data_IF_832752958826
#
_entry.id   IF_832752958826
#
_cell.length_a   1.000
_cell.length_b   1.000
_cell.length_c   1.000
_cell.angle_alpha   90.00
_cell.angle_beta   90.00
_cell.angle_gamma   90.00
#
_symmetry.space_group_name_H-M   'P 1'
#
loop_
_entity.id
_entity.type
_entity.pdbx_description
1 polymer ?
#
# COMPACT_ATOMS: atom_id res chain seq x y z
N UNK A 1 10.90 13.22 4.10
CA UNK A 1 11.84 13.05 5.15
C UNK A 1 11.49 13.43 6.76
N UNK A 2 11.66 12.45 7.49
CA UNK A 2 11.18 12.53 8.66
C UNK A 2 12.08 12.70 9.30
N UNK A 3 12.19 13.77 9.67
CA UNK A 3 13.70 14.44 10.76
C UNK A 3 13.15 14.31 12.21
N UNK A 4 13.85 13.24 13.11
CA UNK A 4 13.72 13.32 14.27
C UNK A 4 14.26 14.22 14.91
N UNK A 5 13.65 15.75 15.48
CA UNK A 5 13.83 16.78 15.93
C UNK A 5 14.09 16.77 17.11
N UNK A 6 15.23 17.17 18.01
CA UNK A 6 15.39 17.58 19.40
C UNK A 6 14.93 19.11 19.54
N UNK A 7 13.85 19.50 18.78
CA UNK A 7 13.34 21.06 18.72
C UNK A 7 12.98 21.41 19.99
N UNK A 8 12.50 22.06 21.00
CA UNK A 8 12.11 22.55 21.85
C UNK A 8 10.50 22.41 21.84
N UNK A 9 9.73 21.95 23.23
CA UNK A 9 8.37 22.64 22.72
C UNK A 9 7.70 23.71 21.89
N UNK A 10 8.59 24.86 22.28
CA UNK A 10 8.07 26.41 21.41
C UNK A 10 8.20 26.19 19.81
N UNK A 11 9.53 25.40 19.02
CA UNK A 11 9.68 25.25 18.01
C UNK A 11 8.86 24.38 17.58
N UNK A 12 8.38 23.16 18.08
CA UNK A 12 7.24 22.11 17.36
C UNK A 12 6.00 23.19 17.76
N UNK A 13 5.58 23.88 18.52
CA UNK A 13 4.20 24.65 18.27
C UNK A 13 4.05 25.58 17.46
N UNK A 14 5.42 26.29 16.82
CA UNK A 14 5.61 27.28 16.06
C UNK A 14 5.72 26.66 14.38
N UNK A 15 6.65 25.41 14.21
CA UNK A 15 6.12 24.26 13.15
C UNK A 15 4.68 24.19 13.21
N UNK A 16 4.13 23.59 14.20
CA UNK A 16 2.48 23.32 13.96
C UNK A 16 1.25 24.30 13.43
N UNK A 17 1.61 25.58 13.94
CA UNK A 17 1.52 26.37 14.09
C UNK A 17 1.05 26.88 12.41
N UNK A 18 2.35 26.72 11.49
CA UNK A 18 2.42 27.40 10.26
C UNK A 18 2.32 26.42 9.58
N UNK A 19 2.34 24.80 9.55
CA UNK A 19 1.83 24.21 8.92
C UNK A 19 0.24 24.06 8.77
N UNK A 20 -0.36 24.69 9.43
CA UNK A 20 -1.73 25.02 10.07
C UNK A 20 -2.25 26.41 8.92
N UNK A 21 -1.45 26.89 9.42
CA UNK A 21 -1.69 28.35 8.30
C UNK A 21 -1.87 27.93 6.79
N UNK A 22 -1.14 27.28 6.31
CA UNK A 22 -0.61 26.60 5.30
C UNK A 22 -1.53 25.96 4.40
N UNK A 23 -2.08 25.01 5.35
CA UNK A 23 -3.21 24.31 5.59
C UNK A 23 -4.49 25.08 5.33
N UNK A 24 -4.98 25.76 5.94
CA UNK A 24 -6.16 27.26 5.78
C UNK A 24 -5.91 27.79 4.45
N UNK A 25 -4.69 27.77 3.86
CA UNK A 25 -4.43 28.66 2.67
C UNK A 25 -4.76 27.77 1.70
N UNK A 26 -4.74 26.59 1.43
CA UNK A 26 -4.86 25.48 0.77
C UNK A 26 -6.71 24.96 0.70
N UNK A 27 -7.16 25.12 1.91
CA UNK A 27 -8.23 24.63 1.89
C UNK A 27 -9.36 25.05 1.11
N UNK A 28 -9.18 26.32 0.13
CA UNK A 28 -10.09 26.48 -0.60
C UNK A 28 -9.94 25.95 -2.27
N UNK A 29 -8.61 25.33 -2.48
CA UNK A 29 -8.34 24.72 -2.99
C UNK A 29 -8.21 23.07 -3.89
N UNK A 30 -9.52 22.85 -3.93
CA UNK A 30 -9.80 21.36 -4.17
C UNK A 30 -9.24 21.35 -5.70
N UNK A 31 -8.48 20.02 -5.53
CA UNK A 31 -7.93 19.33 -6.89
C UNK A 31 -9.58 18.53 -7.04
N UNK A 32 -10.14 18.36 -8.12
CA UNK A 32 -10.87 17.26 -8.57
C UNK A 32 -9.99 15.51 -8.33
N UNK A 33 -10.22 14.69 -7.66
CA UNK A 33 -9.46 13.38 -7.30
C UNK A 33 -9.96 13.34 -8.86
N UNK A 34 -9.05 12.47 -9.86
CA UNK A 34 -9.19 11.76 -10.92
C UNK A 34 -9.15 9.91 -10.50
N UNK A 35 -9.95 9.32 -9.65
CA UNK A 35 -9.79 8.56 -9.39
C UNK A 35 -9.95 7.35 -10.93
N UNK A 36 -9.61 7.74 -11.91
CA UNK A 36 -9.66 7.24 -13.27
C UNK A 36 -8.25 5.82 -12.87
N UNK A 37 -8.75 5.16 -12.82
CA UNK A 37 -7.64 3.92 -12.73
C UNK A 37 -6.57 3.84 -14.32
N UNK A 38 -5.59 5.31 -14.41
CA UNK A 38 -4.52 4.83 -15.52
C UNK A 38 -4.17 3.31 -15.82
N UNK A 39 -4.47 3.25 -17.54
CA UNK A 39 -4.03 1.67 -17.59
C UNK A 39 -3.07 1.38 -17.56
N UNK A 40 -2.86 0.15 -16.69
CA UNK A 40 -1.62 -0.32 -15.99
C UNK A 40 -1.23 -0.37 -14.80
N UNK A 41 -1.94 0.70 -14.56
CA UNK A 41 -0.88 0.99 -12.40
C UNK A 41 -2.73 0.77 -11.80
N UNK A 42 -2.66 0.50 -10.69
CA UNK A 42 -3.53 0.65 -9.33
C UNK A 42 -3.33 1.80 -8.64
N UNK A 43 -3.27 3.09 -9.44
CA UNK A 43 -2.49 4.31 -8.35
C UNK A 43 -3.80 5.04 -8.16
N UNK A 44 -4.80 4.81 -7.67
CA UNK A 44 -5.27 5.98 -6.97
C UNK A 44 -4.21 7.51 -5.73
N UNK A 45 -4.28 8.25 -6.63
CA UNK A 45 -3.76 9.83 -6.16
C UNK A 45 -3.60 9.98 -4.49
N UNK A 46 -4.56 9.07 -4.06
CA UNK A 46 -4.56 9.04 -2.13
C UNK A 46 -4.86 7.65 -2.11
N UNK A 47 -3.81 6.82 -2.76
CA UNK A 47 -3.67 5.34 -2.26
C UNK A 47 -2.74 5.55 -1.04
N UNK A 48 -3.03 4.77 0.24
CA UNK A 48 -2.37 4.23 1.40
C UNK A 48 -0.76 4.21 1.15
N UNK A 49 -0.84 3.57 -0.26
CA UNK A 49 0.61 2.51 -0.46
C UNK A 49 1.56 3.34 -0.79
N UNK A 50 0.72 3.63 -2.50
CA UNK A 50 1.59 3.84 -3.71
C UNK A 50 0.90 5.29 -3.86
N UNK A 51 -0.31 5.91 -3.19
CA UNK A 51 -0.46 7.71 -3.64
C UNK A 51 0.40 8.54 -3.60
N UNK A 52 0.69 9.42 -4.52
CA UNK A 52 1.85 10.36 -4.25
C UNK A 52 1.17 11.73 -3.68
N UNK A 53 -0.19 11.61 -3.66
CA UNK A 53 -0.79 12.71 -2.77
C UNK A 53 -0.81 12.04 -1.66
N UNK A 54 -0.74 11.00 -1.23
CA UNK A 54 -0.66 10.76 0.31
C UNK A 54 0.47 10.59 1.14
N UNK A 55 1.25 11.86 1.98
CA UNK A 55 2.17 12.05 2.65
C UNK A 55 2.80 11.14 3.07
N UNK A 56 2.40 9.93 3.49
CA UNK A 56 2.18 8.99 4.79
C UNK A 56 1.99 7.77 3.81
N UNK A 57 2.59 7.77 2.50
CA UNK A 57 2.71 6.47 1.59
C UNK A 57 3.82 6.66 1.43
N UNK A 58 4.08 5.14 1.48
CA UNK A 58 5.71 4.16 1.37
C UNK A 58 5.68 4.09 0.37
N UNK A 59 5.06 4.79 -0.86
CA UNK A 59 5.57 4.81 -2.35
C UNK A 59 6.23 3.55 -2.73
N UNK A 60 5.47 2.51 -2.65
CA UNK A 60 5.38 0.38 -3.21
C UNK A 60 5.14 0.94 -4.82
N UNK A 61 5.53 0.65 -5.63
CA UNK A 61 5.45 1.18 -6.68
C UNK A 61 5.23 -0.58 -7.28
N UNK A 62 4.45 -1.29 -8.01
CA UNK A 62 3.91 -2.83 -8.81
C UNK A 62 4.19 -2.46 -10.02
N UNK A 63 5.01 -3.40 -10.90
CA UNK A 63 4.85 -3.62 -12.08
C UNK A 63 3.89 -4.69 -12.22
N UNK A 64 2.89 -4.64 -12.76
CA UNK A 64 2.05 -6.29 -12.97
C UNK A 64 2.35 -6.57 -14.80
N UNK A 65 2.62 -7.71 -14.34
CA UNK A 65 2.51 -8.80 -15.94
C UNK A 65 1.83 -9.84 -16.23
N UNK A 66 0.73 -10.08 -16.16
CA UNK A 66 -0.52 -11.09 -16.36
C UNK A 66 -0.49 -11.24 -15.29
N UNK A 67 -0.56 -12.04 -14.83
CA UNK A 67 -1.04 -13.14 -12.87
C UNK A 67 0.25 -12.77 -12.04
N UNK A 68 1.19 -12.11 -12.25
CA UNK A 68 2.32 -11.55 -11.25
C UNK A 68 2.02 -9.92 -11.39
N UNK A 69 3.37 -9.61 -9.98
CA UNK A 69 3.29 -8.35 -10.36
C UNK A 69 4.78 -8.51 -9.21
N UNK A 70 5.94 -7.46 -9.63
CA UNK A 70 6.96 -7.04 -8.85
C UNK A 70 6.87 -5.89 -8.78
N UNK A 71 7.85 -5.28 -7.48
CA UNK A 71 7.82 -3.94 -7.03
C UNK A 71 8.55 -3.83 -5.52
N UNK A 72 9.26 -2.60 -5.37
CA UNK A 72 10.35 -2.11 -4.30
C UNK A 72 9.99 -0.65 -3.98
N UNK A 73 10.30 -0.84 -2.84
CA UNK A 73 10.14 0.17 -1.90
C UNK A 73 11.31 0.22 -0.30
N UNK A 74 11.65 1.26 -0.30
CA UNK A 74 12.25 1.60 0.66
C UNK A 74 11.48 2.18 2.05
N UNK A 75 10.99 1.43 2.84
CA UNK A 75 10.31 1.82 4.11
C UNK A 75 10.96 2.46 5.03
N UNK A 76 10.53 4.02 5.57
CA UNK A 76 11.19 4.78 6.42
C UNK A 76 11.03 4.98 7.67
N UNK A 77 11.39 5.33 8.55
CA UNK A 77 11.52 5.13 10.25
C UNK A 77 10.09 5.49 10.83
N UNK A 78 9.19 6.10 10.02
CA UNK A 78 7.55 6.58 10.28
C UNK A 78 6.87 4.98 10.45
N UNK A 79 7.68 4.49 10.17
CA UNK A 79 6.55 3.00 9.54
C UNK A 79 7.09 1.96 10.99
N UNK A 80 7.91 2.71 11.79
CA UNK A 80 8.69 1.83 12.75
C UNK A 80 8.13 0.97 13.70
N UNK A 81 8.12 -0.73 13.73
CA UNK A 81 7.23 -1.08 14.67
C UNK A 81 8.70 -1.30 15.70
N UNK A 82 9.22 -2.57 16.16
CA UNK A 82 10.69 -2.41 16.86
C UNK A 82 11.69 -1.43 16.24
N UNK A 83 12.74 -1.82 17.28
CA UNK A 83 13.73 -0.45 17.18
C UNK A 83 14.68 -1.08 15.36
N UNK A 84 14.69 -0.44 14.53
CA UNK A 84 15.02 -0.79 13.62
C UNK A 84 14.43 -1.60 12.55
N UNK A 85 12.87 -2.18 12.23
CA UNK A 85 12.09 -2.72 11.86
C UNK A 85 10.94 -2.20 11.36
N UNK A 86 10.42 -2.36 10.55
CA UNK A 86 9.11 -2.28 10.12
C UNK A 86 7.88 -2.93 10.71
N UNK A 87 6.60 -2.10 11.04
CA UNK A 87 5.87 -2.45 11.41
C UNK A 87 5.23 -3.56 10.95
N UNK A 88 4.62 -4.48 11.68
CA UNK A 88 4.20 -6.15 11.13
C UNK A 88 2.41 -5.37 9.99
N UNK A 89 2.08 -4.57 10.61
CA UNK A 89 0.80 -3.84 9.93
C UNK A 89 0.85 -3.16 8.63
N UNK A 90 2.39 -2.55 8.90
CA UNK A 90 2.88 -1.84 7.59
C UNK A 90 3.29 -2.96 6.60
N UNK A 91 3.64 -4.45 6.78
CA UNK A 91 4.12 -5.46 6.18
C UNK A 91 2.97 -5.78 5.58
N UNK A 92 1.73 -6.10 6.15
CA UNK A 92 0.65 -6.73 5.61
C UNK A 92 0.12 -5.59 4.63
N UNK A 93 0.09 -4.53 5.23
CA UNK A 93 -0.90 -3.50 3.81
C UNK A 93 0.39 -3.43 2.71
N UNK A 94 1.81 -3.83 3.04
CA UNK A 94 1.82 -3.49 1.21
C UNK A 94 2.22 -5.18 1.14
N UNK A 95 1.78 -6.18 1.46
CA UNK A 95 1.30 -7.34 1.14
C UNK A 95 -0.13 -7.24 0.06
N UNK A 96 -1.11 -6.95 1.14
CA UNK A 96 -2.55 -6.25 0.74
C UNK A 96 -2.32 -5.83 -0.65
N UNK A 97 -1.93 -4.37 -0.85
CA UNK A 97 -1.93 -3.84 -1.99
C UNK A 97 -1.23 -4.46 -2.91
N UNK A 98 -0.22 -5.01 -3.17
CA UNK A 98 0.76 -5.81 -3.86
C UNK A 98 -0.36 -6.88 -4.59
N UNK A 99 -1.23 -7.66 -3.90
CA UNK A 99 -2.08 -8.51 -4.25
C UNK A 99 -3.52 -8.13 -4.71
N UNK A 100 -3.48 -6.75 -4.69
CA UNK A 100 -4.28 -6.12 -4.64
C UNK A 100 -4.50 -5.31 -6.15
N UNK A 101 -3.26 -5.35 -6.77
CA UNK A 101 -2.71 -4.45 -7.79
C UNK A 101 -2.97 -5.87 -8.82
N UNK A 102 -2.68 -7.45 -8.87
CA UNK A 102 -3.02 -8.70 -9.52
C UNK A 102 -4.34 -9.07 -9.74
N UNK A 103 -5.14 -8.82 -8.73
CA UNK A 103 -6.62 -9.30 -8.22
C UNK A 103 -7.04 -8.19 -8.73
N UNK A 104 -7.38 -7.23 -8.15
CA UNK A 104 -8.21 -6.05 -9.35
C UNK A 104 -8.32 -5.57 -10.46
N UNK A 105 -8.88 -5.36 -11.68
CA UNK A 105 -8.53 -5.18 -12.95
C UNK A 105 -9.63 -4.52 -13.35
N UNK A 106 -9.55 -3.18 -14.78
CA UNK A 106 -11.03 -2.46 -14.85
C UNK A 106 -12.00 -3.70 -15.10
N UNK A 107 -12.04 -4.45 -15.79
CA UNK A 107 -12.72 -5.67 -16.26
C UNK A 107 -12.78 -6.43 -15.35
N UNK A 108 -12.07 -6.82 -14.54
CA UNK A 108 -12.34 -8.13 -13.51
C UNK A 108 -12.31 -7.30 -11.91
N UNK A 109 -13.14 -5.93 -11.23
CA UNK A 109 -13.05 -5.31 -9.73
C UNK A 109 -13.18 -7.07 -8.75
N UNK A 110 -11.67 -6.75 -7.73
CA UNK A 110 -11.68 -7.69 -7.27
C UNK A 110 -11.59 -7.24 -5.85
N UNK A 111 -11.78 -7.46 -3.97
CA UNK A 111 -11.49 -6.60 -2.62
C UNK A 111 -11.14 -8.26 -2.04
N UNK A 112 -10.26 -8.02 -1.16
CA UNK A 112 -9.37 -8.73 -0.20
C UNK A 112 -11.02 -9.32 0.40
N UNK A 113 -10.72 -10.95 1.03
CA UNK A 113 -11.74 -11.78 1.34
C UNK A 113 -10.88 -12.42 2.59
N UNK A 114 -9.49 -12.58 2.38
CA UNK A 114 -8.76 -13.38 3.32
C UNK A 114 -6.98 -13.45 3.01
N UNK A 115 -6.60 -12.78 4.13
CA UNK A 115 -5.03 -12.63 4.12
C UNK A 115 -4.01 -13.13 5.05
N UNK A 116 -3.25 -14.06 4.78
CA UNK A 116 -2.95 -14.93 5.90
C UNK A 116 -1.11 -14.77 5.74
N UNK A 117 -0.08 -14.23 6.75
CA UNK A 117 0.90 -14.17 6.57
C UNK A 117 1.48 -15.05 7.60
N UNK A 118 2.81 -14.80 6.96
CA UNK A 118 3.96 -16.00 7.91
C UNK A 118 5.25 -14.75 8.03
N UNK A 119 5.31 -14.54 8.77
CA UNK A 119 6.56 -13.35 9.13
C UNK A 119 7.54 -14.57 9.79
N UNK A 120 8.98 -14.45 8.65
CA UNK A 120 9.82 -15.41 8.22
C UNK A 120 11.27 -15.41 9.54
N UNK A 121 11.66 -13.65 9.23
CA UNK A 121 12.27 -12.65 9.81
C UNK A 121 11.57 -11.74 9.90
N UNK A 122 12.69 -10.72 10.95
CA UNK A 122 12.51 -9.56 11.03
C UNK A 122 12.57 -8.43 9.27
N UNK A 123 11.63 -8.35 9.58
CA UNK A 123 11.74 -6.85 8.15
C UNK A 123 12.07 -5.57 8.40
N UNK A 124 13.59 -5.04 7.80
CA UNK A 124 14.63 -3.75 8.12
C UNK A 124 14.01 -2.85 7.63
N UNK A 125 14.36 -1.76 8.84
CA UNK A 125 13.60 -0.45 7.82
C UNK A 125 14.85 -0.17 7.10
N UNK A 126 14.74 1.44 6.32
CA UNK A 126 15.77 1.79 5.31
C UNK A 126 16.30 1.19 4.08
N UNK A 127 16.27 -0.31 4.04
CA UNK A 127 16.96 -1.18 2.89
C UNK A 127 15.90 -1.12 2.01
N UNK A 128 16.20 -1.74 0.81
CA UNK A 128 15.40 -1.85 -0.50
C UNK A 128 14.55 -3.43 0.05
N UNK A 129 13.23 -3.48 -0.28
CA UNK A 129 12.67 -4.71 -0.02
C UNK A 129 11.80 -4.51 -1.53
N UNK A 130 11.93 -6.15 -1.86
CA UNK A 130 11.22 -6.73 -3.23
C UNK A 130 10.06 -7.35 -2.58
N UNK A 131 9.22 -6.84 -3.41
CA UNK A 131 7.66 -7.33 -2.86
C UNK A 131 7.26 -7.87 -4.58
N UNK A 132 7.36 -9.27 -4.41
CA UNK A 132 6.19 -10.36 -5.42
C UNK A 132 4.76 -10.99 -5.04
N UNK A 133 4.35 -11.04 -6.16
CA UNK A 133 3.22 -11.80 -6.20
C UNK A 133 2.94 -12.68 -7.56
N UNK A 134 1.94 -13.64 -6.75
CA UNK A 134 1.73 -14.71 -8.35
C UNK A 134 0.19 -15.12 -8.06
N UNK A 135 -0.68 -14.97 -9.00
CA UNK A 135 -1.98 -15.57 -8.88
C UNK A 135 -1.80 -16.91 -9.00
N UNK A 136 -2.42 -17.60 -8.41
CA UNK A 136 -1.99 -19.35 -8.14
C UNK A 136 -3.15 -20.15 -9.06
N UNK A 137 -4.12 -19.17 -8.85
CA UNK A 137 -5.55 -20.56 -9.71
C UNK A 137 -6.83 -19.47 -8.99
N UNK A 138 -7.81 -19.61 -10.36
CA UNK A 138 -8.83 -18.60 -10.25
C UNK A 138 -9.72 -20.37 -9.70
N UNK A 139 -10.61 -19.73 -8.37
CA UNK A 139 -11.57 -21.16 -8.50
C UNK A 139 -13.48 -20.27 -8.32
N UNK A 140 -14.08 -20.46 -8.90
CA UNK A 140 -14.94 -20.00 -9.49
C UNK A 140 -14.83 -18.17 -9.44
N UNK A 141 -15.52 -18.00 -8.37
CA UNK A 141 -14.72 -16.71 -7.92
C UNK A 141 -13.91 -15.78 -6.96
N UNK A 142 -13.15 -16.99 -6.72
CA UNK A 142 -11.91 -16.43 -5.93
C UNK A 142 -10.98 -17.12 -6.79
N UNK A 143 -9.74 -15.54 -6.51
CA UNK A 143 -8.43 -15.20 -6.64
C UNK A 143 -7.90 -16.23 -5.90
N UNK A 144 -6.86 -17.05 -5.98
CA UNK A 144 -5.92 -17.34 -4.54
C UNK A 144 -4.17 -16.92 -5.22
N UNK A 145 -4.01 -15.99 -4.38
CA UNK A 145 -2.63 -15.62 -4.85
C UNK A 145 -1.52 -16.10 -3.29
N UNK A 146 -0.34 -16.17 -4.13
CA UNK A 146 0.75 -15.73 -2.93
C UNK A 146 1.68 -14.54 -3.43
N UNK A 147 2.29 -14.14 -1.81
CA UNK A 147 3.61 -13.14 -1.96
C UNK A 147 4.50 -13.30 -1.25
N UNK A 148 5.67 -12.50 -1.54
CA UNK A 148 6.82 -12.28 -0.52
C UNK A 148 7.25 -11.09 -0.19
N UNK A 149 7.98 -10.84 0.90
CA UNK A 149 8.77 -9.41 0.83
C UNK A 149 10.45 -10.39 1.04
N UNK A 150 10.88 -9.43 0.41
CA UNK A 150 12.21 -10.15 0.90
C UNK A 150 13.17 -8.68 0.69
N UNK A 151 14.47 -8.75 1.62
CA UNK A 151 15.28 -7.80 2.33
C UNK A 151 16.75 -8.43 2.27
N UNK A 152 17.83 -8.36 1.37
CA UNK A 152 18.77 -8.10 0.69
C UNK A 152 18.90 -10.19 0.94
N UNK A 153 17.71 -9.90 -0.60
CA UNK A 153 17.95 -11.58 -0.96
C UNK A 153 17.10 -12.46 -0.26
N UNK A 154 16.84 -12.17 1.26
CA UNK A 154 16.34 -12.82 1.95
C UNK A 154 14.80 -12.80 2.16
N UNK A 155 13.68 -14.22 2.47
CA UNK A 155 12.82 -13.88 2.09
C UNK A 155 12.24 -13.48 4.01
N UNK A 156 12.00 -12.41 4.21
CA UNK A 156 11.36 -11.56 5.30
C UNK A 156 9.76 -12.09 5.66
N UNK A 157 8.81 -12.15 4.48
CA UNK A 157 7.39 -12.35 4.41
C UNK A 157 6.89 -13.35 3.67
N UNK A 158 6.19 -14.18 4.07
CA UNK A 158 5.53 -15.19 3.15
C UNK A 158 3.90 -14.68 3.52
N UNK A 159 3.48 -14.60 2.00
CA UNK A 159 1.53 -14.35 2.20
C UNK A 159 0.48 -15.42 1.37
N UNK A 160 -0.60 -16.22 1.72
CA UNK A 160 -1.40 -16.48 1.17
C UNK A 160 -2.56 -15.25 1.32
N UNK A 161 -3.12 -15.21 -0.07
CA UNK A 161 -4.71 -14.18 -0.16
C UNK A 161 -6.21 -14.91 -1.05
N UNK A 162 -6.55 -14.58 -0.35
CA UNK A 162 -8.04 -14.92 -1.48
C UNK A 162 -8.85 -13.65 -1.48
N UNK A 163 -9.24 -13.34 -2.84
CA UNK A 163 -9.75 -11.67 -3.21
C UNK A 163 -11.03 -12.97 -3.91
N UNK A 164 -12.31 -11.54 -3.94
CA UNK A 164 -13.25 -12.06 -4.46
C UNK A 164 -13.69 -11.46 -5.91
N UNK A 165 -14.00 -12.02 -6.89
CA UNK A 165 -14.14 -11.35 -7.97
C UNK A 165 -15.95 -10.83 -7.85
N UNK A 166 -15.55 -9.31 -7.95
CA UNK A 166 -17.33 -8.68 -7.65
C UNK A 166 -18.10 -8.78 -8.67
N UNK A 167 -19.26 -8.86 -8.88
CA UNK A 167 -20.04 -9.02 -9.97
C UNK A 167 -21.02 -7.69 -9.95
N UNK A 168 -21.20 -7.11 -11.11
CA UNK A 168 -22.58 -5.78 -10.97
C UNK A 168 -23.44 -5.96 -9.90
N UNK A 169 -24.05 -6.92 -9.44
CA UNK A 169 -24.84 -6.68 -8.38
C UNK A 169 -24.18 -6.63 -6.95
N UNK A 170 -23.20 -7.18 -6.57
CA UNK A 170 -22.14 -7.13 -5.22
C UNK A 170 -21.24 -5.62 -5.34
N UNK A 171 -21.46 -5.17 -6.83
CA UNK A 171 -20.57 -3.71 -6.90
C UNK A 171 -21.91 -2.46 -6.47
N UNK A 172 -23.10 -2.56 -6.84
CA UNK A 172 -24.47 -1.88 -6.55
C UNK A 172 -24.45 -1.74 -5.30
N UNK A 173 -23.73 -2.91 -4.43
CA UNK A 173 -24.40 -3.14 -2.73
C UNK A 173 -22.92 -2.61 -2.34
N UNK A 174 -22.11 -2.59 -2.52
CA UNK A 174 -20.41 -2.10 -1.92
C UNK A 174 -20.51 -0.44 -2.27
N UNK A 175 -20.77 -0.10 -3.39
CA UNK A 175 -20.44 1.21 -3.46
C UNK A 175 -21.90 1.56 -3.98
N UNK A 176 -23.14 1.79 -3.66
CA UNK A 176 -23.96 2.86 -3.54
C UNK A 176 -23.70 3.93 -4.02
N UNK A 177 -24.67 4.35 -5.57
CA UNK A 177 -24.47 5.84 -6.25
C UNK A 177 -25.36 6.93 -5.50
#
# INVERSE_FOLDING_TARGET
MVVQTGAGPDVLAAAASAVNQLTESLAGSTLEVDNSVAEGSYRSHLSLVGGLSHPAAPQLVMRVNGDEATGQVVVGPLFQGGPGLVHGGIVALLIDHAMGCVAARPDRPAMTVKLTLRYRRPTPLGVPLTVSVHLLRIERRQLHLSASIEADGEVTVEADGVFLILTAENLATVFPR
#
